data_IF_907295710211
#
_entry.id   IF_907295710211
#
_cell.length_a   1.000
_cell.length_b   1.000
_cell.length_c   1.000
_cell.angle_alpha   90.00
_cell.angle_beta   90.00
_cell.angle_gamma   90.00
#
_symmetry.space_group_name_H-M   'P 1'
#
loop_
_entity.id
_entity.type
_entity.pdbx_description
1 polymer ?
#
# COMPACT_ATOMS: atom_id res chain seq x y z
N UNK A 1 70.75 48.97 7.19
CA UNK A 1 70.49 48.07 8.10
C UNK A 1 69.64 47.66 9.36
N UNK A 2 68.43 47.54 9.59
CA UNK A 2 67.54 46.50 9.26
C UNK A 2 65.86 46.70 9.08
N UNK A 3 65.65 46.43 8.00
CA UNK A 3 63.83 47.00 7.39
C UNK A 3 63.15 46.25 8.61
N UNK A 4 62.19 46.83 8.89
CA UNK A 4 61.21 46.45 9.86
C UNK A 4 60.04 45.35 8.91
N UNK A 5 59.75 43.69 8.71
CA UNK A 5 59.18 43.25 7.94
C UNK A 5 58.05 42.76 8.99
N UNK A 6 56.86 43.83 8.37
CA UNK A 6 55.49 43.35 8.60
C UNK A 6 55.03 41.94 7.93
N UNK A 7 54.83 41.07 9.08
CA UNK A 7 54.38 39.73 8.63
C UNK A 7 52.81 40.58 8.23
N UNK A 8 52.04 39.70 7.32
CA UNK A 8 50.41 39.67 6.91
C UNK A 8 50.12 38.44 7.91
N UNK A 9 48.74 38.02 7.94
CA UNK A 9 48.34 36.71 8.31
C UNK A 9 47.86 35.65 7.66
N UNK A 10 48.09 34.95 7.50
CA UNK A 10 47.86 33.64 5.93
C UNK A 10 46.14 33.96 5.76
N UNK A 11 45.67 34.15 4.63
CA UNK A 11 44.80 34.30 4.17
C UNK A 11 43.75 32.89 4.37
N UNK A 12 42.27 33.39 5.10
CA UNK A 12 41.60 32.61 5.59
C UNK A 12 41.18 31.63 4.04
N UNK A 13 41.16 30.67 4.44
CA UNK A 13 40.44 29.55 3.43
C UNK A 13 38.97 29.55 3.41
N UNK A 14 38.07 30.16 3.17
CA UNK A 14 36.88 30.32 3.26
C UNK A 14 36.15 28.77 2.03
N UNK A 15 36.11 27.96 2.81
CA UNK A 15 35.51 26.88 2.58
C UNK A 15 33.78 27.29 2.16
N UNK A 16 33.94 27.24 0.78
CA UNK A 16 32.26 27.64 -0.10
C UNK A 16 31.78 26.19 1.04
N UNK A 17 30.35 26.28 1.35
CA UNK A 17 29.20 25.17 1.55
C UNK A 17 29.19 24.42 0.06
N UNK A 18 29.38 23.17 0.31
CA UNK A 18 28.93 22.62 -1.37
C UNK A 18 27.84 22.65 -1.54
N UNK A 19 26.99 23.50 -2.56
CA UNK A 19 25.74 23.57 -2.69
C UNK A 19 25.48 21.96 -3.62
N UNK A 20 24.35 21.40 -2.84
CA UNK A 20 23.93 20.35 -3.30
C UNK A 20 22.61 20.47 -4.46
N UNK A 21 23.04 20.09 -5.55
CA UNK A 21 21.41 20.73 -6.60
C UNK A 21 20.26 20.02 -5.92
N UNK A 22 19.52 20.40 -5.08
CA UNK A 22 18.10 20.27 -4.91
C UNK A 22 17.55 19.57 -6.54
N UNK A 23 17.83 18.25 -6.64
CA UNK A 23 17.25 17.66 -7.42
C UNK A 23 15.64 17.56 -7.40
N UNK A 24 15.07 19.05 -8.16
CA UNK A 24 13.92 18.53 -8.26
C UNK A 24 13.04 17.55 -9.26
N UNK A 25 12.34 16.47 -8.26
CA UNK A 25 12.30 14.86 -8.90
C UNK A 25 10.69 15.58 -9.38
N UNK A 26 10.25 15.30 -10.52
CA UNK A 26 9.05 15.72 -11.31
C UNK A 26 8.26 14.33 -10.81
N UNK A 27 7.61 14.46 -9.77
CA UNK A 27 6.92 13.08 -9.22
C UNK A 27 5.80 12.38 -10.45
N UNK A 28 5.19 13.60 -11.05
CA UNK A 28 4.91 13.68 -12.34
C UNK A 28 5.10 12.15 -13.43
N UNK A 29 6.56 12.06 -13.25
CA UNK A 29 7.39 11.32 -14.22
C UNK A 29 7.69 10.54 -13.47
N UNK A 30 7.85 10.08 -12.65
CA UNK A 30 7.89 8.64 -11.95
C UNK A 30 7.18 7.49 -12.38
N UNK A 31 8.06 7.05 -13.96
CA UNK A 31 7.73 5.59 -14.31
C UNK A 31 8.81 4.75 -13.95
N UNK A 32 8.41 3.45 -14.03
CA UNK A 32 9.64 2.82 -13.93
C UNK A 32 11.54 2.59 -13.75
N UNK A 33 11.41 3.77 -14.80
CA UNK A 33 12.86 4.36 -15.38
C UNK A 33 13.67 4.82 -13.92
N UNK A 34 12.61 5.05 -12.78
CA UNK A 34 13.62 5.71 -11.43
C UNK A 34 13.35 4.50 -10.32
N UNK A 35 13.17 3.19 -10.34
CA UNK A 35 14.07 2.43 -9.26
C UNK A 35 12.95 1.88 -8.34
N UNK A 36 11.42 2.30 -8.27
CA UNK A 36 10.52 1.11 -7.44
C UNK A 36 10.88 -0.18 -7.21
N UNK A 37 11.07 -0.82 -6.36
CA UNK A 37 11.06 -2.03 -5.64
C UNK A 37 9.77 -2.65 -5.37
N UNK A 38 8.91 -3.64 -6.83
CA UNK A 38 8.33 -4.67 -6.55
C UNK A 38 8.30 -5.72 -7.01
N UNK A 39 8.06 -6.82 -5.86
CA UNK A 39 8.08 -8.34 -6.57
C UNK A 39 6.81 -8.62 -6.75
N UNK A 40 6.19 -9.07 -7.86
CA UNK A 40 5.38 -9.67 -8.00
C UNK A 40 5.12 -11.10 -7.22
N UNK A 41 5.66 -11.84 -7.07
CA UNK A 41 6.16 -12.94 -6.28
C UNK A 41 5.10 -12.49 -4.44
N UNK A 42 5.23 -11.19 -4.43
CA UNK A 42 4.87 -10.83 -2.67
C UNK A 42 3.12 -11.38 -3.12
N UNK A 43 2.88 -11.08 -3.84
CA UNK A 43 1.40 -11.15 -3.93
C UNK A 43 0.74 -12.60 -3.59
N UNK A 44 -0.30 -12.49 -2.74
CA UNK A 44 -1.12 -13.69 -2.25
C UNK A 44 -2.40 -14.16 -3.21
N UNK A 45 -3.02 -14.85 -3.02
CA UNK A 45 -4.22 -15.51 -3.93
C UNK A 45 -5.08 -14.23 -3.57
N UNK A 46 -6.38 -13.73 -4.24
CA UNK A 46 -6.67 -12.97 -4.23
C UNK A 46 -6.42 -11.21 -3.10
N UNK A 47 -5.30 -11.40 -3.08
CA UNK A 47 -4.80 -10.05 -2.12
C UNK A 47 -5.78 -8.67 -2.91
N UNK A 48 -6.68 -8.20 -1.84
CA UNK A 48 -6.73 -6.49 -2.47
C UNK A 48 -5.80 -5.79 -2.84
N UNK A 49 -6.37 -5.00 -3.78
CA UNK A 49 -5.42 -3.19 -4.02
C UNK A 49 -5.00 -2.72 -3.04
N UNK A 50 -5.99 -2.60 -1.83
CA UNK A 50 -5.04 -1.76 -0.59
C UNK A 50 -4.13 -2.34 0.04
N UNK A 51 -3.78 -3.81 0.19
CA UNK A 51 -2.77 -4.77 0.77
C UNK A 51 -1.60 -4.62 -0.61
N UNK A 52 -1.73 -4.64 -1.64
CA UNK A 52 -0.86 -4.95 -2.76
C UNK A 52 0.03 -2.93 -2.69
N UNK A 53 -0.96 -2.57 -2.62
CA UNK A 53 -0.30 -0.90 -2.25
C UNK A 53 0.79 -1.09 -0.75
N UNK A 54 0.00 -1.13 0.25
CA UNK A 54 0.84 -1.11 1.64
C UNK A 54 2.12 -2.06 1.29
N UNK A 55 2.04 -3.36 0.27
CA UNK A 55 3.25 -3.79 0.27
C UNK A 55 4.23 -2.98 -0.78
N UNK A 56 3.82 -1.90 -1.31
CA UNK A 56 4.47 -1.44 -2.63
C UNK A 56 5.20 0.08 -1.78
N UNK A 57 4.12 0.71 -0.79
CA UNK A 57 4.66 2.04 0.15
C UNK A 57 6.03 1.23 0.98
N UNK A 58 5.69 -0.13 1.60
CA UNK A 58 6.28 -0.62 2.66
C UNK A 58 7.78 -0.62 1.95
N UNK A 59 7.77 -1.71 0.57
CA UNK A 59 8.93 -1.58 -0.25
C UNK A 59 9.90 -0.33 -0.89
N UNK A 60 9.37 0.81 -0.65
CA UNK A 60 9.68 2.11 -1.26
C UNK A 60 9.85 2.75 -0.16
N UNK A 61 9.15 3.10 0.77
CA UNK A 61 9.00 4.37 2.08
C UNK A 61 8.18 4.98 1.16
N UNK A 62 7.13 5.09 0.64
CA UNK A 62 6.74 6.22 -0.21
C UNK A 62 5.84 6.85 0.76
N UNK A 63 5.57 8.34 0.50
CA UNK A 63 4.83 8.80 1.24
C UNK A 63 2.99 8.85 0.57
N UNK A 64 1.86 8.68 1.42
CA UNK A 64 0.52 7.89 0.79
C UNK A 64 0.24 8.62 -0.48
N UNK A 65 0.62 10.11 -0.63
CA UNK A 65 0.46 10.90 -1.80
C UNK A 65 0.74 10.47 -2.96
N UNK A 66 2.42 10.14 -3.13
CA UNK A 66 3.00 9.21 -4.07
C UNK A 66 1.91 7.97 -5.01
N UNK A 67 1.39 7.15 -3.83
CA UNK A 67 0.98 5.70 -3.84
C UNK A 67 -0.25 6.51 -4.32
N UNK A 68 -1.02 7.15 -3.98
CA UNK A 68 -2.31 7.79 -4.21
C UNK A 68 -2.66 8.14 -5.80
N UNK A 69 -1.39 8.55 -6.56
CA UNK A 69 -1.32 9.34 -8.16
C UNK A 69 -1.22 7.58 -9.19
N UNK A 70 -0.86 6.35 -8.42
CA UNK A 70 -0.45 5.48 -8.97
C UNK A 70 -1.93 5.17 -9.61
N UNK A 71 -3.30 5.41 -8.90
CA UNK A 71 -4.80 5.26 -8.94
C UNK A 71 -5.30 5.50 -10.34
N UNK A 72 -4.82 6.77 -10.71
CA UNK A 72 -5.49 7.56 -11.91
C UNK A 72 -5.08 9.14 -11.45
N UNK A 73 -4.36 9.74 -12.78
CA UNK A 73 -4.35 11.24 -12.86
C UNK A 73 -5.41 12.66 -12.02
N UNK A 74 -6.61 12.00 -12.65
CA UNK A 74 -8.04 12.89 -11.63
C UNK A 74 -8.79 12.57 -10.52
N UNK A 75 -7.82 11.74 -9.35
CA UNK A 75 -7.76 10.76 -8.26
C UNK A 75 -7.38 12.03 -7.06
N UNK A 76 -7.96 12.79 -6.55
CA UNK A 76 -7.83 13.47 -5.46
C UNK A 76 -6.83 12.41 -4.37
N UNK A 77 -5.75 12.53 -3.92
CA UNK A 77 -5.29 11.72 -2.72
C UNK A 77 -6.12 12.03 -1.60
N UNK A 78 -6.51 13.13 -1.34
CA UNK A 78 -7.28 12.84 0.28
C UNK A 78 -8.67 12.80 0.44
N UNK A 79 -9.87 12.68 -1.08
CA UNK A 79 -10.27 12.37 -0.87
C UNK A 79 -10.56 10.39 -1.24
N UNK A 80 -9.62 10.52 -2.22
CA UNK A 80 -9.83 8.94 -2.50
C UNK A 80 -10.70 8.31 -3.57
N UNK A 81 -10.40 7.05 -3.78
CA UNK A 81 -11.66 6.16 -4.72
C UNK A 81 -11.84 4.83 -4.06
N UNK A 82 -12.77 4.26 -4.12
CA UNK A 82 -13.48 3.21 -3.98
C UNK A 82 -12.55 2.07 -4.53
N UNK A 83 -11.50 1.31 -3.65
CA UNK A 83 -11.00 0.23 -5.02
C UNK A 83 -11.98 -0.68 -5.93
N UNK A 84 -12.78 -0.12 -6.43
CA UNK A 84 -14.17 -0.68 -7.52
C UNK A 84 -13.16 -0.84 -9.35
N UNK A 85 -13.41 -1.79 -9.55
CA UNK A 85 -13.51 -2.17 -11.52
C UNK A 85 -13.88 -0.96 -11.88
N UNK A 86 -12.78 -0.11 -13.10
CA UNK A 86 -13.96 0.84 -13.71
C UNK A 86 -13.80 2.14 -12.61
N UNK A 87 -12.90 2.43 -11.52
CA UNK A 87 -12.81 3.32 -11.32
C UNK A 87 -11.33 3.96 -11.26
N UNK A 88 -10.64 2.56 -11.18
CA UNK A 88 -8.87 2.63 -11.28
C UNK A 88 -8.48 2.30 -12.65
N UNK A 89 -7.50 2.83 -13.06
CA UNK A 89 -6.39 2.87 -14.16
C UNK A 89 -5.31 2.14 -14.16
N UNK A 90 -6.05 0.75 -14.14
CA UNK A 90 -4.84 -0.47 -14.28
C UNK A 90 -4.41 -0.81 -15.38
N UNK A 91 -4.05 0.56 -16.51
CA UNK A 91 -3.03 0.13 -17.10
C UNK A 91 -1.75 1.18 -16.60
N UNK A 92 -1.73 2.08 -15.74
CA UNK A 92 -1.07 2.60 -15.05
C UNK A 92 -0.57 1.96 -13.75
N UNK A 93 -1.51 1.35 -13.42
CA UNK A 93 -0.85 0.32 -12.15
C UNK A 93 0.13 -1.06 -12.93
N UNK A 94 -0.49 -1.69 -13.62
CA UNK A 94 0.17 -2.47 -14.49
C UNK A 94 1.63 -2.12 -14.77
N UNK A 95 2.01 -0.58 -15.28
CA UNK A 95 3.20 -0.36 -15.80
C UNK A 95 3.98 0.01 -14.70
N UNK A 96 3.63 0.42 -13.51
CA UNK A 96 4.50 0.89 -12.28
C UNK A 96 4.14 -0.38 -11.36
N UNK A 97 3.67 -1.53 -11.36
CA UNK A 97 4.02 -2.39 -10.46
C UNK A 97 4.54 -3.68 -10.95
N UNK A 98 4.55 -3.93 -12.23
CA UNK A 98 5.05 -5.11 -13.58
C UNK A 98 4.00 -6.05 -13.35
N UNK A 99 2.61 -6.18 -12.30
CA UNK A 99 1.68 -7.14 -11.88
C UNK A 99 0.74 -7.34 -13.36
N UNK A 100 0.14 -8.59 -13.96
CA UNK A 100 -0.41 -8.75 -14.61
C UNK A 100 -1.74 -8.25 -14.38
N UNK A 101 -2.82 -7.60 -15.17
CA UNK A 101 -3.78 -6.60 -15.46
C UNK A 101 -4.87 -7.45 -14.66
N UNK A 102 -4.83 -8.81 -15.15
CA UNK A 102 -5.86 -10.09 -14.65
C UNK A 102 -5.78 -10.28 -13.04
N UNK A 103 -4.49 -10.20 -12.67
CA UNK A 103 -4.71 -10.30 -10.76
C UNK A 103 -4.91 -8.72 -10.14
N UNK A 104 -4.96 -7.42 -10.73
CA UNK A 104 -5.32 -5.96 -10.49
C UNK A 104 -6.57 -6.17 -10.77
N UNK A 105 -6.84 -6.74 -11.60
CA UNK A 105 -8.71 -6.66 -11.59
C UNK A 105 -9.37 -7.62 -10.46
N UNK A 106 -8.37 -8.70 -10.11
CA UNK A 106 -9.15 -9.86 -9.42
C UNK A 106 -8.48 -8.98 -7.96
N UNK A 107 -8.04 -7.99 -7.53
CA UNK A 107 -7.57 -7.33 -6.45
C UNK A 107 -8.60 -5.90 -6.00
N UNK A 108 -9.72 -6.02 -7.06
CA UNK A 108 -10.62 -4.86 -6.82
C UNK A 108 -12.04 -5.77 -6.34
N UNK A 109 -12.98 -4.61 -5.76
CA UNK A 109 -14.22 -4.39 -5.94
C UNK A 109 -15.11 -4.79 -7.44
N UNK A 110 -15.44 -5.50 -7.63
CA UNK A 110 -16.55 -5.84 -9.18
C UNK A 110 -17.90 -4.76 -9.00
N UNK A 111 -18.11 -4.00 -9.86
CA UNK A 111 -19.51 -3.58 -9.70
C UNK A 111 -20.82 -4.81 -10.06
N UNK A 112 -21.16 -5.39 -8.95
CA UNK A 112 -22.19 -6.51 -9.88
C UNK A 112 -22.96 -6.41 -8.82
N UNK A 113 -24.61 -6.38 -9.05
CA UNK A 113 -26.16 -6.12 -8.46
C UNK A 113 -25.92 -7.73 -7.39
N UNK A 114 -25.10 -8.87 -7.76
CA UNK A 114 -25.54 -9.60 -6.90
C UNK A 114 -24.68 -9.77 -5.27
N UNK A 115 -23.75 -9.00 -5.77
CA UNK A 115 -22.89 -9.15 -4.09
C UNK A 115 -23.00 -7.59 -3.85
N UNK A 116 -22.74 -7.37 -2.17
CA UNK A 116 -22.83 -5.85 -2.04
C UNK A 116 -21.16 -6.15 -1.38
N UNK A 117 -21.17 -4.64 -1.19
CA UNK A 117 -19.49 -4.54 -0.45
C UNK A 117 -20.00 -3.72 0.40
N UNK A 118 -18.70 -4.32 1.38
CA UNK A 118 -18.63 -3.11 2.73
C UNK A 118 -18.67 -1.63 2.39
N UNK A 119 -18.66 -0.43 2.80
CA UNK A 119 -18.24 0.76 2.52
C UNK A 119 -17.02 0.72 3.47
N UNK A 120 -16.80 -0.06 4.65
CA UNK A 120 -16.03 -0.34 5.72
C UNK A 120 -15.01 -0.81 5.64
N UNK A 121 -13.93 -0.86 6.16
CA UNK A 121 -12.86 -1.78 5.86
C UNK A 121 -12.59 -3.12 6.94
N UNK A 122 -13.35 -3.76 6.50
CA UNK A 122 -13.34 -5.07 7.22
C UNK A 122 -11.69 -5.81 6.99
N UNK A 123 -11.54 -6.65 8.26
CA UNK A 123 -10.15 -7.23 7.72
C UNK A 123 -10.19 -8.08 9.20
N UNK A 124 -9.51 -9.27 8.75
CA UNK A 124 -8.63 -10.17 9.93
C UNK A 124 -7.78 -10.12 10.42
N UNK A 125 -7.74 -10.28 12.16
CA UNK A 125 -6.42 -9.65 12.61
C UNK A 125 -5.40 -10.69 12.15
N UNK A 126 -5.47 -11.93 11.77
CA UNK A 126 -4.93 -12.84 11.94
C UNK A 126 -4.24 -12.63 10.02
N UNK A 127 -4.81 -12.53 9.32
CA UNK A 127 -4.46 -11.78 7.95
C UNK A 127 -3.34 -10.58 7.80
N UNK A 128 -4.06 -9.95 9.13
CA UNK A 128 -3.26 -8.23 9.21
C UNK A 128 -1.77 -8.62 9.88
N UNK A 129 -1.73 -9.66 10.63
CA UNK A 129 -0.40 -10.07 11.55
C UNK A 129 0.33 -10.60 10.40
N UNK A 130 -0.22 -11.66 9.13
CA UNK A 130 0.25 -11.67 8.27
C UNK A 130 0.52 -10.91 6.59
N UNK A 131 0.58 -9.64 7.30
CA UNK A 131 0.77 -8.82 6.19
C UNK A 131 -0.16 -9.02 4.82
N UNK A 132 -1.25 -9.28 5.35
CA UNK A 132 -2.38 -9.73 3.80
C UNK A 132 -3.61 -9.02 3.93
N UNK A 133 -4.32 -8.70 3.20
CA UNK A 133 -5.91 -8.14 3.13
C UNK A 133 -6.24 -9.11 2.05
N UNK A 134 -7.17 -9.96 1.66
CA UNK A 134 -7.76 -10.23 1.07
C UNK A 134 -9.14 -9.23 -0.15
N UNK A 135 -9.84 -9.54 -1.30
CA UNK A 135 -10.51 -8.87 -1.52
C UNK A 135 -12.14 -9.05 -0.90
N UNK A 136 -12.22 -10.30 -0.56
CA UNK A 136 -13.19 -11.28 -0.22
C UNK A 136 -13.75 -10.53 1.64
N UNK A 137 -12.76 -9.82 1.79
CA UNK A 137 -13.13 -9.30 3.53
C UNK A 137 -13.78 -8.40 3.25
N UNK A 138 -14.24 -7.65 1.72
CA UNK A 138 -15.17 -6.92 1.70
C UNK A 138 -16.43 -6.94 1.14
N UNK A 139 -16.86 -8.21 0.46
CA UNK A 139 -18.11 -9.15 0.34
C UNK A 139 -18.57 -9.28 2.04
N UNK A 140 -20.26 -8.86 2.11
CA UNK A 140 -20.82 -8.68 3.36
C UNK A 140 -21.35 -9.97 4.08
N UNK A 141 -21.31 -10.90 2.31
CA UNK A 141 -22.05 -12.15 2.81
C UNK A 141 -21.50 -12.67 3.37
N UNK A 142 -19.38 -12.65 3.22
CA UNK A 142 -18.95 -13.13 4.19
C UNK A 142 -18.31 -12.54 5.79
N UNK A 143 -18.92 -13.36 7.03
CA UNK A 143 -19.07 -12.91 8.13
C UNK A 143 -17.14 -13.11 8.59
N UNK A 144 -16.78 -14.54 8.56
CA UNK A 144 -15.47 -15.60 8.76
C UNK A 144 -14.62 -15.02 7.44
N UNK A 145 -13.50 -15.27 8.16
CA UNK A 145 -12.09 -15.34 7.02
C UNK A 145 -11.84 -16.51 6.99
N UNK A 146 -11.71 -17.03 5.52
CA UNK A 146 -11.94 -18.28 4.97
C UNK A 146 -10.11 -19.12 5.73
N UNK A 147 -9.08 -18.24 5.45
CA UNK A 147 -7.68 -18.48 5.97
C UNK A 147 -7.79 -19.21 7.19
N UNK A 148 -8.56 -17.97 8.27
CA UNK A 148 -8.29 -18.22 9.66
C UNK A 148 -9.49 -18.79 10.08
N UNK A 149 -10.93 -18.57 9.73
CA UNK A 149 -12.07 -19.17 10.49
C UNK A 149 -12.32 -18.22 11.58
N UNK A 150 -12.03 -17.38 11.36
CA UNK A 150 -11.90 -16.23 12.21
C UNK A 150 -13.30 -15.54 12.23
N UNK A 151 -14.10 -14.59 13.02
CA UNK A 151 -14.83 -13.09 12.06
C UNK A 151 -13.67 -12.13 11.98
N UNK A 152 -14.67 -11.79 10.81
CA UNK A 152 -14.10 -10.19 10.01
C UNK A 152 -14.69 -9.19 11.10
N UNK A 153 -13.84 -8.35 11.21
CA UNK A 153 -13.65 -7.42 12.11
C UNK A 153 -13.66 -5.58 10.89
N UNK A 154 -14.26 -4.92 11.22
CA UNK A 154 -14.89 -3.72 11.06
C UNK A 154 -14.42 -2.17 11.52
N UNK A 155 -13.62 -2.56 12.94
CA UNK A 155 -13.60 -1.11 13.59
C UNK A 155 -12.21 -1.70 14.25
N UNK A 156 -11.27 -0.51 14.51
CA UNK A 156 -9.75 -0.91 15.52
C UNK A 156 -9.97 -1.39 16.63
N UNK A 157 -9.85 -2.98 17.23
CA UNK A 157 -9.62 -3.29 18.40
C UNK A 157 -9.01 -2.12 19.57
N UNK A 158 -8.36 -1.17 19.20
CA UNK A 158 -7.93 0.11 20.43
C UNK A 158 -8.47 1.26 20.48
N UNK A 159 -9.25 1.32 19.08
CA UNK A 159 -9.65 3.18 19.57
C UNK A 159 -11.31 3.09 18.94
N UNK A 160 -11.95 1.70 18.70
CA UNK A 160 -13.16 1.47 18.32
C UNK A 160 -13.46 2.05 16.57
N UNK A 161 -12.71 2.92 16.02
CA UNK A 161 -12.45 3.77 14.44
C UNK A 161 -12.98 3.02 13.54
N UNK A 162 -13.94 3.13 12.85
CA UNK A 162 -14.16 2.35 11.56
C UNK A 162 -13.71 3.06 10.39
N UNK A 163 -12.50 2.48 9.61
CA UNK A 163 -11.79 3.41 8.51
C UNK A 163 -12.59 2.97 7.48
N UNK A 164 -13.33 4.25 6.94
CA UNK A 164 -13.66 4.16 5.69
C UNK A 164 -12.85 3.07 4.57
N UNK A 165 -13.28 2.39 3.36
CA UNK A 165 -12.76 1.66 2.29
C UNK A 165 -12.34 2.56 1.14
N UNK A 166 -11.89 3.29 1.18
CA UNK A 166 -11.43 4.15 0.50
C UNK A 166 -9.59 4.08 0.37
N UNK A 167 -8.98 4.43 -1.29
CA UNK A 167 -7.88 4.72 -1.29
C UNK A 167 -7.21 5.83 -0.87
N UNK A 168 -7.30 6.84 -0.03
CA UNK A 168 -6.88 8.23 0.43
C UNK A 168 -5.47 8.01 0.76
N UNK A 169 -4.65 9.20 1.51
CA UNK A 169 -3.77 9.77 2.32
C UNK A 169 -3.61 8.42 3.44
N UNK A 170 -4.73 9.15 4.17
CA UNK A 170 -4.94 8.09 5.68
C UNK A 170 -5.00 6.48 5.68
N UNK A 171 -5.78 6.07 4.40
CA UNK A 171 -5.56 4.75 4.65
C UNK A 171 -3.96 3.83 4.49
N UNK A 172 -3.49 4.86 2.96
CA UNK A 172 -2.45 4.13 2.32
C UNK A 172 -1.23 4.79 3.25
N UNK A 173 -0.92 5.48 4.44
CA UNK A 173 0.29 5.71 4.74
C UNK A 173 0.05 5.18 6.62
N UNK A 174 -1.01 3.84 6.48
CA UNK A 174 -1.60 3.31 7.39
C UNK A 174 -1.28 2.16 7.38
N UNK A 175 0.01 1.58 6.43
CA UNK A 175 0.19 -0.25 6.25
C UNK A 175 -0.10 -0.89 7.52
N UNK A 176 -0.82 -1.37 7.41
CA UNK A 176 -1.64 -2.21 8.59
C UNK A 176 -1.86 -1.52 9.83
N UNK A 177 -2.41 -0.37 10.11
CA UNK A 177 -2.76 0.46 10.86
C UNK A 177 -3.77 0.99 11.30
N UNK A 178 -4.25 1.04 12.03
CA UNK A 178 -5.33 1.98 12.07
C UNK A 178 -4.98 3.43 11.57
N UNK A 179 -5.73 4.10 10.84
CA UNK A 179 -5.69 5.70 10.54
C UNK A 179 -5.48 6.34 10.92
N UNK A 180 -6.39 6.13 12.46
CA UNK A 180 -6.80 7.15 13.02
C UNK A 180 -6.18 6.98 14.51
N UNK A 181 -5.46 5.89 15.40
CA UNK A 181 -4.85 5.80 16.70
C UNK A 181 -3.41 5.23 16.06
N UNK A 182 -3.14 4.67 15.01
CA UNK A 182 -2.03 4.40 14.67
C UNK A 182 -1.90 2.86 15.45
N UNK A 183 -2.81 2.36 15.84
CA UNK A 183 -2.23 0.67 16.56
C UNK A 183 -2.22 -0.37 15.20
N UNK A 184 -1.81 -1.06 15.32
CA UNK A 184 -2.05 -2.39 14.39
C UNK A 184 -3.23 -2.89 14.55
N UNK A 185 -3.82 -3.48 13.26
CA UNK A 185 -4.78 -4.22 13.18
C UNK A 185 -4.93 -5.98 13.52
N UNK A 186 -3.55 -6.51 13.63
CA UNK A 186 -2.97 -7.64 14.02
C UNK A 186 -1.09 -7.73 14.03
N UNK A 187 -0.32 -7.33 14.06
CA UNK A 187 1.08 -6.95 14.49
C UNK A 187 1.70 -5.78 13.48
N UNK A 188 2.66 -6.14 13.35
CA UNK A 188 3.81 -5.48 12.31
C UNK A 188 3.64 -5.42 10.85
N UNK A 189 2.47 -6.62 10.25
CA UNK A 189 2.36 -6.42 8.99
C UNK A 189 3.13 -6.84 8.35
N UNK A 190 3.59 -6.65 7.02
CA UNK A 190 4.39 -7.10 6.37
C UNK A 190 5.47 -6.31 5.91
N UNK A 191 6.78 -6.96 5.89
CA UNK A 191 8.09 -5.93 5.75
C UNK A 191 8.64 -6.92 4.24
N UNK A 192 9.64 -5.92 3.52
CA UNK A 192 10.24 -6.69 2.02
C UNK A 192 11.72 -7.49 2.92
N UNK A 193 12.23 -7.24 4.00
CA UNK A 193 13.01 -7.71 4.52
C UNK A 193 12.82 -9.42 5.36
N UNK A 194 11.19 -9.27 5.40
CA UNK A 194 10.74 -10.68 6.38
C UNK A 194 9.64 -11.15 5.44
N UNK A 195 10.03 -11.26 4.18
CA UNK A 195 9.02 -11.94 3.47
C UNK A 195 8.60 -13.68 3.94
N UNK A 196 7.37 -13.64 4.47
CA UNK A 196 6.92 -14.51 4.91
C UNK A 196 5.33 -15.12 3.71
N UNK A 197 5.34 -15.60 3.06
CA UNK A 197 4.44 -16.45 2.38
C UNK A 197 3.29 -17.50 3.12
N UNK A 198 2.24 -16.70 2.88
CA UNK A 198 1.20 -17.15 3.49
C UNK A 198 0.57 -19.05 3.29
N UNK A 199 0.61 -19.41 4.50
CA UNK A 199 0.43 -21.41 4.39
C UNK A 199 -0.43 -21.38 3.59
N UNK A 200 0.06 -22.93 2.99
CA UNK A 200 -0.62 -23.47 1.83
C UNK A 200 -2.06 -23.72 1.92
N UNK A 201 -2.75 -24.38 3.13
CA UNK A 201 -3.89 -24.64 3.18
C UNK A 201 -4.98 -23.44 3.46
N UNK A 202 -3.93 -22.15 4.35
CA UNK A 202 -5.00 -20.77 3.80
C UNK A 202 -4.94 -20.20 2.39
N UNK A 203 -3.93 -20.46 1.47
CA UNK A 203 -3.79 -19.91 0.31
C UNK A 203 -5.14 -21.14 -0.50
N UNK A 204 -4.93 -22.03 -0.52
CA UNK A 204 -6.31 -22.84 -0.59
C UNK A 204 -7.84 -22.27 0.01
N UNK A 205 -7.86 -22.09 0.76
CA UNK A 205 -9.10 -21.83 1.73
C UNK A 205 -9.91 -20.54 1.06
N UNK A 206 -9.01 -19.67 0.59
CA UNK A 206 -9.22 -18.13 0.09
C UNK A 206 -9.60 -18.83 -1.19
N UNK A 207 -8.57 -19.33 -1.96
CA UNK A 207 -8.87 -19.50 -3.43
C UNK A 207 -10.33 -20.45 -3.57
N UNK A 208 -10.71 -21.40 -2.70
CA UNK A 208 -11.92 -22.16 -3.21
C UNK A 208 -13.09 -21.27 -2.34
N UNK A 209 -13.14 -20.20 -1.33
CA UNK A 209 -14.15 -19.73 -1.10
C UNK A 209 -14.34 -18.54 -2.21
N UNK A 210 -13.43 -17.88 -3.17
CA UNK A 210 -13.76 -16.79 -4.15
C UNK A 210 -14.48 -17.95 -5.46
N UNK A 211 -13.95 -19.36 -5.59
CA UNK A 211 -14.82 -20.07 -6.73
C UNK A 211 -16.39 -20.60 -6.11
N UNK A 212 -16.65 -20.80 -5.09
CA UNK A 212 -17.68 -20.97 -4.79
C UNK A 212 -18.67 -19.62 -4.68
N UNK A 213 -18.39 -18.33 -4.44
CA UNK A 213 -18.73 -17.43 -4.89
C UNK A 213 -19.11 -17.05 -5.74
N UNK A 214 -18.14 -17.02 -7.00
CA UNK A 214 -18.36 -16.44 -8.18
C UNK A 214 -18.25 -17.81 -9.65
N UNK A 215 -18.50 -19.15 -9.30
CA UNK A 215 -19.08 -19.87 -10.36
C UNK A 215 -19.47 -21.28 -9.67
N UNK A 216 -19.92 -21.29 -8.11
CA UNK A 216 -21.37 -22.14 -7.43
C UNK A 216 -22.49 -21.16 -7.51
#
# INVERSE_FOLDING_TARGET
MLLAMCSSPPRDLRLTPPSFPILTLDEGRLTPALGYLFNKKWIEPYESLVSILWKFEKANALPGHVVARLLGADIDPYEGVVPQLGLIDLRRLHHTLGIPIQTLRLALVQPSQRRRYSSVFRHCHSCMLDGYHSVLHQIESIATCPAHRKPLENSCRRCGHEAPYFLNIRLLESPYRCAHCRANYGGKGWSPDHVRPMKAEARKAITRRYFDLHFG
#
